data_IF_337047508836
#
_entry.id   IF_337047508836
#
_cell.length_a   1.000
_cell.length_b   1.000
_cell.length_c   1.000
_cell.angle_alpha   90.00
_cell.angle_beta   90.00
_cell.angle_gamma   90.00
#
_symmetry.space_group_name_H-M   'P 1'
#
loop_
_entity.id
_entity.type
_entity.pdbx_description
1 polymer ?
#
# COMPACT_ATOMS: atom_id res chain seq x y z
N UNK A 1 -7.87 -17.54 8.43
CA UNK A 1 -8.79 -16.36 8.91
C UNK A 1 -8.38 -16.50 10.41
N UNK A 2 -8.08 -18.09 11.57
CA UNK A 2 -7.30 -18.14 12.77
C UNK A 2 -6.22 -16.82 12.77
N UNK A 3 -5.40 -17.30 12.25
CA UNK A 3 -3.75 -16.54 12.44
C UNK A 3 -4.04 -15.07 11.69
N UNK A 4 -4.82 -14.70 11.25
CA UNK A 4 -4.97 -13.56 10.66
C UNK A 4 -5.62 -12.45 11.89
N UNK A 5 -6.50 -12.78 12.46
CA UNK A 5 -7.50 -12.32 13.50
C UNK A 5 -8.02 -12.93 14.69
N UNK A 6 -6.85 -13.94 15.05
CA UNK A 6 -6.53 -14.71 16.46
C UNK A 6 -8.48 -14.91 17.18
N UNK A 7 -8.07 -14.00 18.34
CA UNK A 7 -9.59 -14.30 19.01
C UNK A 7 -10.30 -13.10 18.81
N UNK A 8 -9.90 -12.52 17.89
CA UNK A 8 -11.00 -11.32 17.40
C UNK A 8 -12.34 -11.28 17.00
N UNK A 9 -12.35 -12.77 16.25
CA UNK A 9 -13.71 -13.26 15.66
C UNK A 9 -13.29 -14.87 15.81
N UNK A 10 -15.23 -15.15 16.07
CA UNK A 10 -15.44 -16.05 16.44
C UNK A 10 -15.41 -17.32 15.49
N UNK A 11 -14.53 -18.37 15.93
CA UNK A 11 -13.94 -18.95 14.49
C UNK A 11 -15.01 -20.13 14.39
N UNK A 12 -16.04 -20.31 15.04
CA UNK A 12 -17.08 -20.89 14.99
C UNK A 12 -18.07 -20.68 13.98
N UNK A 13 -17.64 -18.96 13.79
CA UNK A 13 -18.44 -18.92 12.24
C UNK A 13 -18.06 -18.89 11.02
N UNK A 14 -16.50 -19.02 11.15
CA UNK A 14 -15.84 -18.77 9.61
C UNK A 14 -16.21 -19.86 9.12
N UNK A 15 -15.99 -19.24 7.83
CA UNK A 15 -16.91 -19.45 6.42
C UNK A 15 -16.13 -20.90 5.62
N UNK A 16 -15.55 -22.30 5.37
CA UNK A 16 -14.85 -22.63 5.12
C UNK A 16 -14.10 -22.32 3.54
N UNK A 17 -15.25 -21.88 3.23
CA UNK A 17 -14.77 -21.79 1.53
C UNK A 17 -14.66 -20.05 1.21
N UNK A 18 -14.61 -19.61 2.19
CA UNK A 18 -14.24 -17.99 1.98
C UNK A 18 -13.19 -17.32 0.82
N UNK A 19 -12.26 -18.13 0.81
CA UNK A 19 -10.93 -18.21 -0.34
C UNK A 19 -11.98 -18.02 -1.52
N UNK A 20 -13.01 -18.95 -1.81
CA UNK A 20 -13.68 -18.98 -3.57
C UNK A 20 -14.31 -18.04 -3.70
N UNK A 21 -14.73 -16.94 -2.74
CA UNK A 21 -15.31 -15.85 -3.10
C UNK A 21 -14.44 -14.52 -3.41
N UNK A 22 -13.48 -14.75 -3.96
CA UNK A 22 -13.11 -13.74 -4.57
C UNK A 22 -12.63 -13.60 -6.13
N UNK A 23 -13.50 -12.89 -6.72
CA UNK A 23 -13.57 -12.68 -8.52
C UNK A 23 -12.25 -12.05 -8.69
N UNK A 24 -11.30 -11.85 -8.50
CA UNK A 24 -10.08 -11.25 -8.46
C UNK A 24 -9.17 -12.52 -8.70
N UNK A 25 -9.40 -13.77 -8.14
CA UNK A 25 -8.49 -14.65 -8.62
C UNK A 25 -9.09 -15.65 -9.82
N UNK A 26 -10.53 -15.25 -9.74
CA UNK A 26 -11.05 -16.61 -10.99
C UNK A 26 -12.32 -15.56 -12.00
N UNK A 27 -11.98 -14.04 -11.86
CA UNK A 27 -12.85 -13.76 -12.99
C UNK A 27 -11.82 -12.93 -14.03
N UNK A 28 -10.50 -12.65 -13.23
CA UNK A 28 -10.28 -11.24 -13.56
C UNK A 28 -8.23 -12.06 -13.60
N UNK A 29 -7.51 -12.62 -14.61
CA UNK A 29 -6.32 -12.98 -14.36
C UNK A 29 -5.00 -11.84 -13.45
N UNK A 30 -4.34 -11.89 -12.69
CA UNK A 30 -3.49 -11.32 -12.18
C UNK A 30 -4.01 -10.16 -11.38
N UNK A 31 -5.41 -9.87 -10.77
CA UNK A 31 -5.29 -8.60 -11.25
C UNK A 31 -5.66 -8.32 -9.48
N UNK A 32 -4.64 -8.81 -8.71
CA UNK A 32 -4.83 -8.51 -7.17
C UNK A 32 -3.41 -7.98 -7.08
N UNK A 33 -2.26 -7.81 -7.86
CA UNK A 33 -1.46 -7.66 -7.42
C UNK A 33 -1.13 -5.53 -7.48
N UNK A 34 -2.11 -4.90 -8.30
CA UNK A 34 -2.09 -3.65 -8.35
C UNK A 34 -2.74 -3.07 -6.95
N UNK A 35 -3.48 -3.36 -6.16
CA UNK A 35 -3.94 -3.22 -4.69
C UNK A 35 -2.63 -2.93 -3.81
N UNK A 36 -1.80 -3.74 -3.82
CA UNK A 36 -1.00 -4.11 -2.94
C UNK A 36 0.42 -3.46 -3.33
N UNK A 37 0.68 -2.73 -4.82
CA UNK A 37 1.41 -2.05 -5.33
C UNK A 37 0.73 -0.89 -5.32
N UNK A 38 -0.32 -0.38 -5.81
CA UNK A 38 -0.45 1.15 -5.42
C UNK A 38 -0.77 1.89 -4.30
N UNK A 39 -1.08 0.91 -3.43
CA UNK A 39 -1.13 1.15 -1.79
C UNK A 39 0.14 1.57 -1.22
N UNK A 40 1.20 0.94 -1.24
CA UNK A 40 2.63 0.97 -1.10
C UNK A 40 3.24 2.44 -1.65
N UNK A 41 2.94 2.21 -3.22
CA UNK A 41 3.27 3.46 -4.23
C UNK A 41 3.24 4.80 -3.30
N UNK A 42 1.79 4.61 -3.12
CA UNK A 42 1.17 5.95 -2.31
C UNK A 42 1.70 6.32 -0.97
N UNK A 43 1.61 5.20 0.10
CA UNK A 43 3.03 5.68 1.26
C UNK A 43 4.08 6.16 0.19
N UNK A 44 4.59 5.57 -0.54
CA UNK A 44 5.89 5.74 -0.65
C UNK A 44 6.08 7.77 -1.08
N UNK A 45 4.93 8.02 -2.09
CA UNK A 45 4.58 9.24 -2.53
C UNK A 45 4.37 9.89 -1.37
N UNK A 46 3.56 9.58 -0.42
CA UNK A 46 3.56 10.48 0.91
C UNK A 46 4.52 11.25 1.47
N UNK A 47 5.56 9.58 1.50
CA UNK A 47 6.90 10.12 2.05
C UNK A 47 7.72 11.24 1.68
N UNK A 48 7.32 11.47 0.31
CA UNK A 48 8.08 12.58 -0.31
C UNK A 48 7.47 14.17 -0.37
N UNK A 49 5.81 13.83 -0.03
CA UNK A 49 5.24 15.02 0.08
C UNK A 49 5.66 15.34 1.55
N UNK A 50 5.84 14.84 2.73
CA UNK A 50 6.16 15.52 4.07
C UNK A 50 7.75 15.87 3.90
N UNK A 51 8.37 15.46 3.21
CA UNK A 51 9.95 15.77 2.85
C UNK A 51 9.08 16.98 2.64
N UNK A 52 8.95 17.65 1.18
CA UNK A 52 8.74 19.07 0.83
C UNK A 52 7.46 19.09 -0.07
N UNK A 53 6.59 19.45 0.84
CA UNK A 53 5.06 19.56 -0.06
C UNK A 53 5.39 20.62 -1.33
N UNK A 54 5.97 21.62 -1.16
CA UNK A 54 5.86 22.52 -2.34
C UNK A 54 6.20 21.94 -3.57
N UNK A 55 7.84 21.09 -3.53
CA UNK A 55 8.47 20.79 -4.62
C UNK A 55 7.20 19.51 -5.25
N UNK A 56 7.20 18.77 -4.08
CA UNK A 56 5.93 17.25 -4.18
C UNK A 56 4.70 17.82 -5.44
N UNK A 57 3.93 19.00 -4.80
CA UNK A 57 2.85 19.24 -5.82
C UNK A 57 3.11 19.68 -7.22
N UNK A 58 4.07 20.89 -7.54
CA UNK A 58 5.00 21.24 -8.72
C UNK A 58 4.80 19.67 -9.26
N UNK A 59 5.28 18.51 -8.77
CA UNK A 59 5.76 17.15 -9.84
C UNK A 59 4.58 16.16 -10.15
N UNK A 60 3.70 16.26 -8.50
CA UNK A 60 2.19 15.45 -8.50
C UNK A 60 1.29 15.59 -10.04
N UNK A 61 0.92 16.87 -10.29
CA UNK A 61 0.08 17.27 -11.77
C UNK A 61 0.33 16.59 -12.73
N UNK A 62 1.70 16.87 -13.25
CA UNK A 62 2.54 16.58 -14.07
C UNK A 62 2.91 14.77 -14.42
N UNK A 63 2.79 14.74 -12.73
CA UNK A 63 2.60 12.93 -13.05
C UNK A 63 1.15 12.23 -13.45
N UNK A 64 0.44 12.85 -12.99
CA UNK A 64 -1.18 12.61 -12.83
C UNK A 64 -1.49 12.54 -14.39
N UNK A 65 -1.06 13.95 -14.81
CA UNK A 65 -1.54 13.87 -16.69
C UNK A 65 -0.52 12.72 -17.54
N UNK A 66 0.32 12.21 -16.95
CA UNK A 66 0.95 11.22 -17.77
C UNK A 66 0.49 9.98 -17.30
N UNK A 67 -0.31 9.51 -16.23
CA UNK A 67 -0.48 8.21 -15.98
C UNK A 67 -1.81 7.59 -16.95
N UNK A 68 -1.42 6.49 -17.59
CA UNK A 68 -1.46 5.86 -18.58
C UNK A 68 -0.90 5.73 -19.73
N UNK A 69 0.03 6.83 -19.93
CA UNK A 69 1.03 6.88 -21.14
C UNK A 69 2.38 6.29 -20.96
N UNK A 70 2.89 6.76 -19.63
CA UNK A 70 4.01 6.32 -19.13
C UNK A 70 4.07 4.98 -18.23
N UNK A 71 5.21 3.96 -18.05
CA UNK A 71 5.35 3.14 -17.47
C UNK A 71 5.07 3.48 -15.57
N UNK A 72 5.11 2.33 -14.87
CA UNK A 72 4.93 2.73 -13.45
C UNK A 72 6.24 3.10 -13.03
N UNK A 73 7.52 2.41 -13.46
CA UNK A 73 8.75 2.95 -13.94
C UNK A 73 9.25 4.72 -13.75
N UNK A 74 9.08 5.06 -15.24
CA UNK A 74 8.72 6.09 -15.56
C UNK A 74 8.41 7.46 -14.59
N UNK A 75 6.77 7.04 -14.09
CA UNK A 75 6.04 7.96 -13.17
C UNK A 75 6.55 7.81 -11.61
N UNK A 76 7.62 6.87 -11.38
CA UNK A 76 8.06 6.96 -9.91
C UNK A 76 9.60 7.44 -10.17
N UNK A 77 10.37 7.29 -11.08
CA UNK A 77 11.65 8.05 -11.45
C UNK A 77 11.29 9.87 -11.22
N UNK A 78 10.64 10.15 -11.41
CA UNK A 78 10.11 11.77 -11.53
C UNK A 78 9.69 12.12 -9.79
N UNK A 79 9.75 11.12 -9.23
CA UNK A 79 9.71 11.56 -7.55
C UNK A 79 10.98 11.10 -6.93
N UNK A 80 11.85 10.16 -7.81
CA UNK A 80 13.06 9.99 -7.54
C UNK A 80 13.27 8.53 -7.02
N UNK A 81 12.18 8.12 -6.96
CA UNK A 81 12.07 6.48 -6.65
C UNK A 81 12.54 5.39 -8.05
N UNK A 82 12.98 4.37 -7.24
CA UNK A 82 13.49 3.27 -7.99
C UNK A 82 12.70 2.23 -7.57
N UNK A 83 11.48 1.60 -8.61
CA UNK A 83 10.21 0.76 -7.82
C UNK A 83 10.99 -0.28 -7.52
N UNK A 84 11.84 -0.87 -8.69
CA UNK A 84 13.29 -2.39 -8.45
C UNK A 84 13.75 -2.27 -7.66
N UNK A 85 14.07 -1.23 -6.62
CA UNK A 85 14.54 -1.12 -5.36
C UNK A 85 13.94 -1.61 -4.04
N UNK A 86 14.38 -2.46 -3.51
CA UNK A 86 14.01 -3.16 -2.08
C UNK A 86 13.81 -1.91 -1.23
N UNK A 87 14.52 -0.65 -1.28
CA UNK A 87 14.03 0.19 -0.12
C UNK A 87 13.55 1.03 -0.42
N UNK A 88 12.75 1.09 -1.71
CA UNK A 88 11.45 2.11 -1.91
C UNK A 88 10.70 1.55 -0.82
N UNK A 89 10.00 0.05 -1.00
CA UNK A 89 8.78 -0.84 -0.84
C UNK A 89 9.41 -0.79 1.32
N UNK A 90 10.15 -1.21 1.71
CA UNK A 90 10.70 -1.01 2.76
C UNK A 90 10.38 0.15 3.37
N UNK A 91 10.90 1.54 2.66
CA UNK A 91 10.68 2.55 3.19
C UNK A 91 8.86 2.81 3.60
N UNK A 92 7.76 2.83 2.32
CA UNK A 92 6.56 2.33 2.64
C UNK A 92 6.08 1.53 3.43
N UNK A 93 6.95 0.57 3.85
CA UNK A 93 6.57 -0.45 4.93
C UNK A 93 6.56 0.08 6.60
N UNK A 94 7.83 1.27 6.28
CA UNK A 94 7.95 1.41 7.44
C UNK A 94 7.10 2.62 8.02
N UNK A 95 6.07 3.56 7.12
CA UNK A 95 4.70 4.26 7.66
C UNK A 95 4.06 3.72 7.92
N UNK A 96 3.87 2.38 7.30
CA UNK A 96 2.63 1.59 8.34
C UNK A 96 2.84 0.96 9.64
N UNK A 97 4.32 0.65 9.76
CA UNK A 97 4.75 0.00 11.22
C UNK A 97 4.93 0.86 12.03
N UNK A 98 5.11 2.32 11.97
CA UNK A 98 4.87 3.52 13.28
C UNK A 98 3.41 3.54 13.20
N UNK A 99 2.44 3.68 12.08
CA UNK A 99 1.23 3.84 12.63
C UNK A 99 0.51 2.63 13.65
N UNK A 100 1.07 1.38 13.26
CA UNK A 100 0.98 0.22 14.07
C UNK A 100 1.55 0.19 15.44
N UNK A 101 2.61 0.93 16.04
CA UNK A 101 3.08 1.39 16.72
C UNK A 101 2.38 2.22 17.39
N UNK A 102 2.35 3.52 17.22
CA UNK A 102 1.56 4.13 17.88
C UNK A 102 0.15 3.86 18.16
N UNK A 103 -1.06 2.70 17.25
CA UNK A 103 -1.99 2.66 17.70
C UNK A 103 -1.58 1.36 18.66
N UNK A 104 -1.05 0.87 18.89
CA UNK A 104 -0.22 -0.56 20.13
C UNK A 104 -0.39 0.28 21.19
N UNK A 105 0.68 1.81 21.03
CA UNK A 105 0.81 2.52 22.70
C UNK A 105 -0.46 2.83 22.94
N UNK A 106 -0.63 3.35 22.25
CA UNK A 106 -2.19 4.45 23.03
C UNK A 106 -3.48 3.73 22.95
N UNK A 107 -3.69 2.07 22.54
CA UNK A 107 -4.38 0.88 23.19
C UNK A 107 -3.71 0.50 24.23
N UNK A 108 -2.68 0.38 24.51
CA UNK A 108 -1.89 0.36 25.75
C UNK A 108 -2.18 0.90 27.20
N UNK A 109 -2.17 2.26 26.44
CA UNK A 109 -2.79 3.09 27.62
C UNK A 109 -4.16 3.40 28.30
N UNK A 110 -4.73 2.18 27.77
CA UNK A 110 -6.09 2.47 28.24
C UNK A 110 -6.27 1.56 29.53
#
# INVERSE_FOLDING_TARGET
>A
QADAYGDGLDQSTAHPYMWAVKPHYYGSHFYNWPYTYGFLFGLGLFTKYRDDPQRFQQSYDDVLSRAGMNTAEELAAVFGFDVTDESFWTSSLDVLRRHIDEYVELASAV
#
